data_IF_258926864242
#
_entry.id   IF_258926864242
#
_cell.length_a   1.000
_cell.length_b   1.000
_cell.length_c   1.000
_cell.angle_alpha   90.00
_cell.angle_beta   90.00
_cell.angle_gamma   90.00
#
_symmetry.space_group_name_H-M   'P 1'
#
loop_
_entity.id
_entity.type
_entity.pdbx_description
1 polymer ?
#
# COMPACT_ATOMS: atom_id res chain seq x y z
N UNK A 1 20.13 14.85 32.05
CA UNK A 1 19.57 14.93 30.75
C UNK A 1 20.07 13.73 29.62
N UNK A 2 19.44 12.77 29.65
CA UNK A 2 20.29 11.71 29.00
C UNK A 2 20.76 11.95 27.81
N UNK A 3 21.39 11.31 26.91
CA UNK A 3 21.64 11.71 25.59
C UNK A 3 20.46 10.56 24.73
N UNK A 4 20.30 11.00 23.37
CA UNK A 4 18.82 10.55 22.69
C UNK A 4 19.39 9.06 22.31
N UNK A 5 19.10 7.90 21.91
CA UNK A 5 19.33 6.69 21.56
C UNK A 5 19.84 6.85 19.97
N UNK A 6 21.21 7.27 19.71
CA UNK A 6 21.86 7.76 18.29
C UNK A 6 21.39 6.96 17.25
N UNK A 7 21.36 5.55 17.77
CA UNK A 7 21.04 4.43 16.69
C UNK A 7 19.50 4.47 16.39
N UNK A 8 18.68 4.41 17.32
CA UNK A 8 17.31 4.53 17.14
C UNK A 8 16.68 5.04 15.90
N UNK A 9 17.42 6.38 16.68
CA UNK A 9 16.73 7.68 15.79
C UNK A 9 16.93 7.57 14.47
N UNK A 10 18.51 7.09 14.09
CA UNK A 10 19.19 6.59 12.51
C UNK A 10 18.18 5.94 12.07
N UNK A 11 17.51 4.63 12.65
CA UNK A 11 16.67 3.62 12.09
C UNK A 11 15.30 4.21 11.68
N UNK A 12 14.51 5.10 12.93
CA UNK A 12 13.60 5.64 12.69
C UNK A 12 13.57 6.42 11.62
N UNK A 13 14.41 7.47 11.02
CA UNK A 13 14.76 8.34 10.28
C UNK A 13 14.72 7.05 8.64
N UNK A 14 15.14 6.22 8.79
CA UNK A 14 15.37 5.47 7.48
C UNK A 14 14.03 5.27 7.33
N UNK A 15 13.28 4.44 8.45
CA UNK A 15 11.76 4.16 8.04
C UNK A 15 10.68 5.01 7.65
N UNK A 16 11.11 6.23 8.41
CA UNK A 16 9.94 7.43 7.68
C UNK A 16 10.78 8.62 7.11
N UNK A 17 11.59 8.24 6.38
CA UNK A 17 12.64 8.86 4.94
C UNK A 17 12.84 10.23 5.21
N UNK A 18 12.77 10.11 6.41
CA UNK A 18 13.01 12.32 7.19
C UNK A 18 14.61 12.34 7.08
N UNK A 19 14.54 13.66 6.36
CA UNK A 19 16.10 13.96 6.41
C UNK A 19 16.77 14.93 8.06
N UNK A 20 18.23 14.45 8.29
CA UNK A 20 18.62 14.70 9.48
C UNK A 20 19.23 16.27 9.80
N UNK A 21 18.14 16.92 9.50
CA UNK A 21 18.40 18.74 9.48
C UNK A 21 17.76 19.04 10.88
N UNK A 22 19.56 19.30 11.74
CA UNK A 22 19.41 19.85 12.66
C UNK A 22 18.24 20.95 13.42
N UNK A 23 17.58 20.67 14.42
CA UNK A 23 16.20 21.71 15.04
C UNK A 23 15.67 22.08 14.39
N UNK A 24 15.12 21.13 12.72
CA UNK A 24 13.66 20.64 12.42
C UNK A 24 13.22 18.95 13.13
N UNK A 25 14.05 18.04 13.14
CA UNK A 25 14.01 16.95 13.37
C UNK A 25 13.34 16.43 15.41
N UNK A 26 12.34 16.48 14.74
CA UNK A 26 11.41 16.27 16.62
C UNK A 26 11.89 15.06 17.24
N UNK A 27 12.31 13.79 16.39
CA UNK A 27 12.16 12.25 16.69
C UNK A 27 13.22 11.99 17.74
N UNK A 28 14.68 12.75 17.69
CA UNK A 28 15.30 12.66 19.05
C UNK A 28 14.65 13.06 20.44
N UNK A 29 13.79 14.37 20.56
CA UNK A 29 13.46 14.39 21.56
C UNK A 29 12.42 14.20 21.93
N UNK A 30 11.20 13.62 21.15
CA UNK A 30 10.01 12.68 21.03
C UNK A 30 10.54 11.45 21.80
N UNK A 31 11.68 10.49 21.20
CA UNK A 31 12.23 9.34 22.18
C UNK A 31 12.32 9.97 23.47
N UNK A 32 13.26 10.78 23.77
CA UNK A 32 13.88 10.97 24.81
C UNK A 32 12.43 11.82 26.17
N UNK A 33 11.34 12.42 25.28
CA UNK A 33 10.74 12.79 26.05
C UNK A 33 9.71 11.35 26.45
N UNK A 34 9.16 10.27 25.82
CA UNK A 34 8.55 9.83 25.97
C UNK A 34 6.97 10.61 24.93
N UNK A 35 7.05 11.48 24.58
CA UNK A 35 6.08 12.36 23.85
C UNK A 35 5.49 11.60 22.61
N UNK A 36 4.10 11.58 22.20
CA UNK A 36 3.30 10.84 21.48
C UNK A 36 3.83 12.12 20.13
N UNK A 37 4.18 11.38 18.98
CA UNK A 37 4.19 12.14 18.05
C UNK A 37 4.18 11.80 16.46
N UNK A 38 2.97 12.74 15.69
CA UNK A 38 2.29 12.46 14.90
C UNK A 38 3.21 12.77 13.60
N UNK A 39 2.98 11.54 12.54
CA UNK A 39 4.08 11.85 11.47
C UNK A 39 3.24 11.67 10.38
N UNK A 40 3.05 12.56 9.31
CA UNK A 40 2.56 12.35 8.00
C UNK A 40 3.41 11.58 6.81
N UNK A 41 3.19 11.17 6.25
CA UNK A 41 3.88 10.33 4.84
C UNK A 41 4.29 11.37 3.89
N UNK A 42 3.49 12.39 3.55
CA UNK A 42 3.30 13.14 2.64
C UNK A 42 4.83 14.09 3.06
N UNK A 43 5.71 14.04 1.59
CA UNK A 43 7.18 15.21 1.80
C UNK A 43 6.77 16.34 1.40
N UNK A 44 7.48 17.35 1.22
CA UNK A 44 7.22 18.61 1.03
C UNK A 44 6.98 18.49 -0.51
N UNK A 45 7.14 17.79 -1.60
CA UNK A 45 6.94 17.89 -2.60
C UNK A 45 5.52 17.27 -2.84
N UNK A 46 4.80 16.74 -2.03
CA UNK A 46 3.66 16.33 -1.77
C UNK A 46 3.68 14.48 -2.22
N UNK A 47 4.61 13.95 -1.83
CA UNK A 47 4.30 12.68 -2.79
C UNK A 47 4.59 11.65 -1.62
N UNK A 48 4.19 10.46 -1.45
CA UNK A 48 4.64 9.50 -0.09
C UNK A 48 5.42 8.62 -0.11
N UNK A 49 6.25 8.83 0.90
CA UNK A 49 7.41 8.50 1.29
C UNK A 49 7.95 7.07 1.78
N UNK A 50 6.85 6.72 2.69
CA UNK A 50 6.54 5.43 3.20
C UNK A 50 4.56 5.17 3.91
N UNK A 51 4.01 4.38 3.84
CA UNK A 51 2.73 3.73 3.92
C UNK A 51 2.79 2.72 5.23
N UNK A 52 1.08 3.04 5.64
CA UNK A 52 1.06 1.94 7.09
C UNK A 52 -0.06 1.24 6.33
N UNK A 53 -0.21 -0.46 6.68
CA UNK A 53 -1.12 -0.77 6.81
C UNK A 53 -1.32 -1.49 8.15
N UNK A 54 -2.48 -1.72 8.65
CA UNK A 54 -2.69 -2.41 10.13
C UNK A 54 -4.42 -2.55 10.08
N UNK A 55 -4.26 -3.88 11.37
CA UNK A 55 -5.59 -4.40 11.85
C UNK A 55 -5.57 -3.82 13.42
N UNK A 56 -7.09 -3.49 13.78
CA UNK A 56 -7.17 -3.19 15.19
C UNK A 56 -8.65 -4.62 15.52
N UNK A 57 -8.46 -4.90 16.99
CA UNK A 57 -9.75 -5.28 17.48
C UNK A 57 -9.32 -6.78 17.67
N UNK A 58 -10.50 -7.96 17.90
CA UNK A 58 -10.43 -9.26 17.93
C UNK A 58 -9.51 -10.15 16.45
N UNK A 59 -8.87 -10.90 16.70
CA UNK A 59 -8.29 -11.56 15.55
C UNK A 59 -7.05 -11.12 14.80
N UNK A 60 -6.82 -9.26 16.07
CA UNK A 60 -6.11 -8.44 14.89
C UNK A 60 -4.47 -8.95 14.50
N UNK A 61 -4.22 -10.27 15.28
CA UNK A 61 -2.87 -10.54 14.91
C UNK A 61 -3.16 -11.60 13.88
N UNK A 62 -3.68 -12.73 13.91
CA UNK A 62 -4.20 -13.69 12.95
C UNK A 62 -4.15 -12.89 11.30
N UNK A 63 -5.14 -11.86 11.16
CA UNK A 63 -5.42 -11.33 10.22
C UNK A 63 -3.63 -10.35 9.09
N UNK A 64 -3.17 -9.41 10.42
CA UNK A 64 -1.44 -9.00 10.28
C UNK A 64 -0.90 -10.36 10.04
N UNK A 65 -0.65 -11.29 10.73
CA UNK A 65 0.28 -12.62 10.41
C UNK A 65 0.00 -13.15 8.72
N UNK A 66 -1.44 -12.85 8.38
CA UNK A 66 -1.52 -13.79 7.13
C UNK A 66 -1.55 -12.67 6.04
N UNK A 67 -1.74 -11.23 6.24
CA UNK A 67 -0.97 -9.94 5.40
C UNK A 67 0.30 -10.11 5.20
N UNK A 68 1.26 -10.17 6.29
CA UNK A 68 2.68 -10.04 6.75
C UNK A 68 3.32 -11.55 5.46
N UNK A 69 2.39 -12.34 5.76
CA UNK A 69 3.14 -13.83 4.87
C UNK A 69 2.72 -13.69 3.15
N UNK A 70 1.69 -12.91 3.14
CA UNK A 70 1.24 -12.86 1.83
C UNK A 70 2.28 -11.65 1.02
N UNK A 71 2.37 -10.54 1.52
CA UNK A 71 3.09 -9.23 1.37
C UNK A 71 4.74 -10.34 0.25
N UNK A 72 5.44 -11.39 1.23
CA UNK A 72 6.68 -11.75 1.18
C UNK A 72 6.72 -13.58 -0.07
N UNK A 73 5.21 -13.93 0.17
CA UNK A 73 5.26 -15.15 -0.44
C UNK A 73 4.45 -14.54 -1.46
N UNK A 74 3.38 -14.08 -1.95
CA UNK A 74 3.12 -13.51 -3.05
C UNK A 74 3.18 -12.45 -4.05
N UNK A 75 3.54 -11.30 -3.01
CA UNK A 75 4.04 -9.71 -3.48
C UNK A 75 5.56 -10.01 -4.36
N UNK A 76 6.30 -10.62 -3.01
CA UNK A 76 7.86 -10.53 -3.11
C UNK A 76 8.10 -9.38 -2.80
N UNK A 77 7.39 -8.95 -1.89
CA UNK A 77 8.09 -7.43 -0.83
C UNK A 77 9.40 -7.15 -0.29
N UNK A 78 10.16 -6.91 0.46
CA UNK A 78 11.05 -7.13 1.61
C UNK A 78 10.21 -7.11 2.57
N UNK A 79 10.28 -7.52 3.60
CA UNK A 79 9.86 -7.92 4.88
C UNK A 79 9.54 -6.09 5.39
N UNK A 80 8.46 -5.68 5.99
CA UNK A 80 8.00 -4.80 6.65
C UNK A 80 8.22 -4.44 7.70
N UNK A 81 8.57 -3.29 8.65
CA UNK A 81 8.60 -3.26 10.24
C UNK A 81 6.87 -3.75 10.48
N UNK A 82 7.47 -4.39 11.57
CA UNK A 82 5.95 -4.48 12.31
C UNK A 82 6.15 -3.91 13.78
N UNK A 83 5.23 -3.50 13.95
CA UNK A 83 4.75 -3.07 15.56
C UNK A 83 3.11 -3.47 16.28
N UNK A 84 3.40 -3.43 17.39
CA UNK A 84 1.85 -3.59 18.21
C UNK A 84 1.37 -1.85 18.78
N UNK A 85 0.61 -1.78 18.05
CA UNK A 85 0.27 0.31 18.36
C UNK A 85 0.36 0.59 19.91
N UNK A 86 0.04 -0.22 20.70
CA UNK A 86 0.04 0.21 21.86
C UNK A 86 -1.60 0.73 22.00
N UNK A 87 -2.40 0.28 21.95
CA UNK A 87 -3.86 -0.15 21.86
C UNK A 87 -4.53 -1.15 21.41
N UNK A 88 -4.88 -1.26 20.19
CA UNK A 88 -6.05 -2.64 19.53
C UNK A 88 -5.28 -3.54 19.00
N UNK A 89 -3.59 -3.43 18.29
CA UNK A 89 -3.79 -4.36 16.87
C UNK A 89 -2.58 -3.99 16.70
N UNK A 90 -2.11 -4.04 15.38
CA UNK A 90 -0.35 -4.40 14.89
C UNK A 90 -1.07 -3.82 13.93
N UNK A 91 0.85 -3.23 13.06
CA UNK A 91 1.02 -2.48 12.26
C UNK A 91 2.07 -2.65 11.54
N UNK A 92 2.16 -2.65 10.22
CA UNK A 92 3.01 -2.91 9.16
C UNK A 92 3.71 -1.28 8.40
N UNK A 93 4.99 -0.89 8.44
CA UNK A 93 5.03 0.03 7.86
C UNK A 93 6.30 -0.57 6.43
N UNK A 94 6.02 0.83 5.61
CA UNK A 94 6.68 0.42 4.35
C UNK A 94 7.21 1.38 3.79
N UNK A 95 8.64 1.39 3.98
CA UNK A 95 9.35 2.54 3.81
C UNK A 95 9.54 2.64 1.52
N UNK A 96 9.69 3.76 1.18
CA UNK A 96 9.94 3.69 0.15
C UNK A 96 11.62 4.03 -0.16
N UNK A 97 12.26 3.81 -1.26
CA UNK A 97 13.76 4.26 -1.46
C UNK A 97 13.29 5.04 -2.69
N UNK A 98 12.19 5.40 -3.60
CA UNK A 98 11.89 6.37 -3.90
C UNK A 98 10.30 7.30 -3.71
N UNK A 99 10.14 8.13 -3.39
CA UNK A 99 8.59 8.78 -2.88
C UNK A 99 7.95 8.25 -4.27
N UNK A 100 6.66 7.58 -3.95
CA UNK A 100 5.49 7.66 -4.83
C UNK A 100 3.94 8.78 -4.91
N UNK A 101 3.12 8.81 -5.92
CA UNK A 101 2.10 9.76 -5.90
C UNK A 101 1.39 8.72 -4.49
N UNK A 102 0.55 9.88 -4.32
CA UNK A 102 -0.49 9.41 -3.46
C UNK A 102 -1.98 9.10 -4.22
N UNK A 103 -1.69 8.32 -5.59
CA UNK A 103 -2.63 7.37 -5.70
C UNK A 103 -2.33 6.07 -6.09
N UNK A 104 -0.96 6.33 -6.43
CA UNK A 104 -0.09 4.91 -6.46
C UNK A 104 0.07 4.47 -4.94
N UNK A 105 0.24 5.32 -3.98
CA UNK A 105 0.06 4.61 -2.49
C UNK A 105 -1.07 4.30 -2.44
N UNK A 106 -2.18 4.85 -2.22
CA UNK A 106 -3.73 4.69 -2.38
C UNK A 106 -3.47 3.24 -3.13
N UNK A 107 -3.72 3.18 -4.64
CA UNK A 107 -4.11 2.02 -5.37
C UNK A 107 -3.17 0.42 -4.41
N UNK A 108 -2.23 0.70 -4.28
CA UNK A 108 -1.22 0.04 -3.32
C UNK A 108 -1.74 -0.77 -2.17
N UNK A 109 -2.20 -0.03 -1.21
CA UNK A 109 -2.73 0.25 -0.18
C UNK A 109 -4.67 -0.67 -0.19
N UNK A 110 -5.26 -0.03 -1.38
CA UNK A 110 -7.04 -0.62 -1.45
C UNK A 110 -6.28 -2.16 -2.06
N UNK A 111 -5.30 -2.58 -2.64
CA UNK A 111 -5.11 -3.94 -3.29
C UNK A 111 -4.92 -4.96 -2.13
N UNK A 112 -3.83 -4.22 -1.43
CA UNK A 112 -3.83 -5.01 -0.03
C UNK A 112 -4.96 -4.98 0.58
N UNK A 113 -5.82 -4.26 1.02
CA UNK A 113 -7.09 -3.89 1.75
C UNK A 113 -7.98 -5.02 1.17
N UNK A 114 -8.40 -5.29 -0.17
CA UNK A 114 -9.00 -5.82 -0.99
C UNK A 114 -8.42 -7.35 -0.79
N UNK A 115 -7.05 -7.64 -1.12
CA UNK A 115 -7.06 -8.93 -1.13
C UNK A 115 -6.94 -9.33 0.20
N UNK A 116 -6.51 -8.91 1.08
CA UNK A 116 -6.33 -10.25 2.60
C UNK A 116 -7.04 -8.96 3.43
N UNK A 117 -7.74 -8.14 3.67
CA UNK A 117 -8.28 -7.68 5.04
C UNK A 117 -9.80 -7.49 4.57
N UNK A 118 -10.64 -8.26 2.94
CA UNK A 118 -11.84 -8.27 2.59
C UNK A 118 -12.77 -8.07 3.43
N UNK A 119 -12.65 -9.48 4.41
CA UNK A 119 -13.71 -9.70 5.82
C UNK A 119 -13.44 -8.50 6.95
N UNK A 120 -12.51 -7.79 6.98
CA UNK A 120 -12.00 -6.79 7.92
C UNK A 120 -12.98 -5.47 7.86
N UNK A 121 -13.74 -5.26 8.91
CA UNK A 121 -14.74 -3.90 8.78
C UNK A 121 -13.77 -3.04 8.64
N UNK A 122 -14.59 -1.58 7.97
CA UNK A 122 -13.34 -0.38 7.37
C UNK A 122 -12.82 -0.20 8.74
N UNK A 123 -13.23 0.34 9.56
CA UNK A 123 -13.30 0.98 11.01
C UNK A 123 -12.56 0.23 11.75
N UNK A 124 -12.08 -0.84 11.54
CA UNK A 124 -10.80 -1.63 12.05
C UNK A 124 -9.48 -2.12 10.87
N UNK A 125 -9.79 -1.34 9.92
CA UNK A 125 -8.33 -1.37 9.01
C UNK A 125 -7.66 0.41 9.18
N UNK A 126 -6.64 -0.03 9.22
CA UNK A 126 -5.53 1.26 9.18
C UNK A 126 -4.63 1.20 8.14
N UNK A 127 -4.79 2.23 7.24
CA UNK A 127 -4.35 2.92 5.79
C UNK A 127 -4.12 4.02 5.63
N UNK A 128 -2.86 3.66 6.02
CA UNK A 128 -2.00 5.31 5.83
C UNK A 128 -1.06 5.48 4.50
N UNK A 129 -1.17 6.64 3.79
CA UNK A 129 -2.32 7.46 3.90
C UNK A 129 -3.36 7.68 3.50
N UNK A 130 -4.61 6.57 3.51
CA UNK A 130 -5.85 6.55 2.43
C UNK A 130 -6.95 6.81 3.95
N UNK A 131 -7.85 7.34 3.45
CA UNK A 131 -9.50 7.17 3.93
C UNK A 131 -8.64 8.75 4.90
N UNK A 132 -9.47 8.85 6.49
CA UNK A 132 -8.82 9.61 6.95
C UNK A 132 -7.85 9.62 7.75
N UNK A 133 -6.87 8.56 7.76
CA UNK A 133 -5.73 8.42 7.92
C UNK A 133 -4.44 9.14 7.32
N UNK A 134 -4.33 10.46 7.55
CA UNK A 134 -3.24 11.63 7.05
C UNK A 134 -2.11 11.30 7.64
N UNK A 135 -1.92 10.61 8.89
CA UNK A 135 -0.80 10.92 10.12
C UNK A 135 -0.66 9.37 10.79
N UNK A 136 0.06 9.13 11.26
CA UNK A 136 0.15 7.83 12.46
C UNK A 136 0.99 8.24 13.65
N UNK A 137 0.52 7.73 14.49
CA UNK A 137 1.87 7.88 16.10
C UNK A 137 3.29 7.27 15.51
N UNK A 138 3.89 7.88 15.73
CA UNK A 138 5.46 7.07 15.58
C UNK A 138 5.40 6.02 17.13
N UNK A 139 6.17 5.14 15.99
CA UNK A 139 6.61 3.77 17.29
C UNK A 139 8.48 3.98 17.29
N UNK A 140 8.97 3.30 18.49
CA UNK A 140 8.07 3.01 19.72
C UNK A 140 8.09 4.51 20.38
N UNK A 141 6.52 4.57 21.11
CA UNK A 141 6.45 5.98 21.54
C UNK A 141 4.69 5.34 22.59
N UNK A 142 4.61 6.57 23.41
CA UNK A 142 3.68 6.02 24.62
C UNK A 142 2.12 6.69 24.12
N UNK A 143 1.02 5.40 23.82
CA UNK A 143 0.06 5.83 23.15
C UNK A 143 -0.81 6.43 24.04
N UNK A 144 -1.31 8.03 23.80
CA UNK A 144 -2.10 9.07 24.50
C UNK A 144 -3.22 8.63 25.32
N UNK A 145 -3.84 7.63 24.57
CA UNK A 145 -5.41 7.33 25.57
C UNK A 145 -5.57 6.03 26.57
N UNK A 146 -4.78 5.09 25.89
CA UNK A 146 -4.49 4.30 26.80
C UNK A 146 -2.75 4.04 28.00
N UNK A 147 -1.86 4.61 27.82
CA UNK A 147 -1.16 5.04 28.04
C UNK A 147 0.22 3.83 28.54
N UNK A 148 0.27 3.19 27.07
CA UNK A 148 0.60 1.69 26.73
C UNK A 148 1.89 1.92 25.88
N UNK A 149 2.53 1.27 25.70
CA UNK A 149 4.02 1.45 24.41
C UNK A 149 3.61 0.37 23.75
N UNK A 150 3.89 1.28 22.48
CA UNK A 150 4.08 0.93 21.10
C UNK A 150 5.35 0.64 21.04
N UNK A 151 5.57 -0.57 20.22
CA UNK A 151 7.16 -0.99 19.68
C UNK A 151 7.05 -2.19 18.49
N UNK A 152 7.77 -1.63 18.35
CA UNK A 152 8.55 -2.85 16.89
C UNK A 152 8.98 -3.87 17.82
N UNK A 153 8.26 -5.61 16.64
CA UNK A 153 8.45 -6.57 17.40
C UNK A 153 8.92 -7.27 16.27
N UNK A 154 9.66 -8.35 16.31
CA UNK A 154 9.73 -9.24 15.37
C UNK A 154 8.56 -9.93 14.99
N UNK A 155 7.86 -10.11 14.09
CA UNK A 155 7.04 -11.29 13.28
C UNK A 155 6.60 -12.18 14.44
N UNK A 156 7.31 -12.97 14.32
CA UNK A 156 7.31 -14.55 15.43
C UNK A 156 6.86 -13.93 16.42
N UNK A 157 7.67 -12.89 17.91
CA UNK A 157 6.41 -12.75 18.85
C UNK A 157 4.83 -12.23 19.05
N UNK A 158 4.36 -12.16 17.65
CA UNK A 158 3.36 -11.15 17.45
C UNK A 158 2.43 -12.20 18.23
N UNK A 159 2.10 -13.30 18.05
CA UNK A 159 1.19 -14.43 18.59
C UNK A 159 1.15 -14.41 20.25
N UNK A 160 2.36 -13.87 20.98
CA UNK A 160 2.35 -13.59 21.87
C UNK A 160 1.69 -12.52 22.82
N UNK A 161 1.33 -11.26 21.76
CA UNK A 161 0.84 -10.09 21.94
C UNK A 161 -0.52 -10.02 21.83
N UNK A 162 -1.14 -11.31 21.10
CA UNK A 162 -2.62 -11.08 20.42
C UNK A 162 -3.84 -10.58 21.39
N UNK A 163 -3.60 -10.59 22.65
CA UNK A 163 -4.52 -10.18 23.96
C UNK A 163 -4.52 -8.86 24.27
N UNK A 164 -3.12 -8.44 24.23
CA UNK A 164 -2.42 -6.87 24.70
C UNK A 164 -1.28 -6.91 23.95
N UNK A 165 -1.60 -5.93 22.70
CA UNK A 165 -0.76 -5.72 21.97
C UNK A 165 -0.01 -4.20 22.36
N UNK A 166 0.68 -4.39 23.42
CA UNK A 166 1.47 -3.35 23.91
C UNK A 166 2.82 -3.44 24.81
N UNK A 167 3.15 -2.67 25.38
CA UNK A 167 4.31 -2.84 26.27
C UNK A 167 3.46 -2.02 27.64
N UNK A 168 3.77 -2.48 28.98
CA UNK A 168 3.36 -2.05 30.34
C UNK A 168 4.82 -1.08 30.32
N UNK A 169 6.05 -1.13 29.47
CA UNK A 169 7.24 -0.09 29.79
C UNK A 169 8.01 0.14 28.56
N UNK A 170 8.32 1.73 28.48
CA UNK A 170 9.06 1.74 27.46
C UNK A 170 9.97 1.00 27.29
N UNK A 171 10.12 0.45 25.53
CA UNK A 171 10.91 -0.40 25.02
C UNK A 171 12.22 -0.23 24.69
N UNK A 172 13.08 -1.04 25.25
CA UNK A 172 14.76 -0.99 25.25
C UNK A 172 15.05 -0.18 23.54
N UNK A 173 15.71 0.90 23.83
CA UNK A 173 16.17 1.66 23.09
C UNK A 173 17.44 1.05 21.41
N UNK A 174 17.71 0.18 22.02
CA UNK A 174 18.88 -0.81 21.34
C UNK A 174 18.29 -1.57 20.51
N UNK A 175 17.36 -2.84 21.55
CA UNK A 175 16.21 -3.72 20.71
C UNK A 175 16.04 -3.25 19.96
N UNK A 176 15.01 -1.96 19.84
CA UNK A 176 14.39 -1.70 18.65
C UNK A 176 15.28 -1.40 17.80
N UNK A 177 16.08 -0.43 17.28
CA UNK A 177 17.27 -0.14 16.95
C UNK A 177 17.87 -1.46 15.86
N UNK A 178 17.99 -2.74 16.77
CA UNK A 178 18.45 -3.66 16.00
C UNK A 178 16.81 -5.02 15.36
N UNK A 179 15.92 -4.38 15.68
CA UNK A 179 14.73 -4.84 15.05
C UNK A 179 14.38 -4.25 13.84
N UNK A 180 14.68 -2.73 13.72
CA UNK A 180 14.91 -2.54 12.47
C UNK A 180 16.01 -2.20 11.52
N UNK A 181 17.07 -2.65 12.03
CA UNK A 181 18.17 -2.60 11.21
C UNK A 181 18.12 -3.83 10.55
N UNK A 182 16.80 -4.94 10.38
CA UNK A 182 16.93 -5.91 9.66
C UNK A 182 15.92 -5.29 8.33
N UNK A 183 14.88 -4.20 8.64
CA UNK A 183 13.83 -3.88 7.86
C UNK A 183 14.95 -3.54 6.02
N UNK A 184 13.62 -3.17 5.55
CA UNK A 184 14.39 -3.02 3.96
C UNK A 184 13.36 -2.43 3.03
N UNK A 185 13.99 -0.83 2.32
CA UNK A 185 12.57 0.20 2.02
C UNK A 185 12.19 -0.42 0.51
N UNK A 186 11.33 -0.41 0.67
CA UNK A 186 10.62 -1.04 -0.88
C UNK A 186 11.63 -0.52 -2.34
N UNK A 187 12.20 -1.22 -2.93
CA UNK A 187 12.52 -0.32 -4.35
C UNK A 187 11.74 -0.19 -5.24
N UNK A 188 11.89 0.71 -6.10
CA UNK A 188 10.87 1.10 -7.49
C UNK A 188 10.16 -0.04 -8.40
N UNK A 189 11.34 -0.99 -8.29
CA UNK A 189 10.65 -2.13 -9.44
C UNK A 189 9.92 -3.22 -8.76
N UNK A 190 10.39 -3.24 -7.13
CA UNK A 190 9.70 -4.79 -6.81
C UNK A 190 7.94 -3.65 -6.05
N UNK A 191 7.89 -2.43 -5.69
CA UNK A 191 6.74 -1.55 -5.87
C UNK A 191 5.82 -1.73 -7.07
N UNK A 192 6.70 -1.40 -8.37
CA UNK A 192 5.21 -1.73 -9.21
C UNK A 192 4.94 -2.74 -9.61
N UNK A 193 5.89 -4.11 -9.66
CA UNK A 193 5.62 -5.26 -9.58
C UNK A 193 4.62 -5.85 -8.64
N UNK A 194 4.78 -5.16 -7.00
CA UNK A 194 3.50 -5.73 -6.17
C UNK A 194 2.17 -5.00 -6.36
N UNK A 195 2.48 -3.72 -7.09
CA UNK A 195 1.29 -2.91 -7.50
C UNK A 195 0.35 -3.89 -8.75
N UNK A 196 1.79 -4.56 -9.45
CA UNK A 196 0.59 -4.93 -11.08
C UNK A 196 0.33 -6.16 -10.38
N UNK A 197 0.32 -7.03 -9.41
CA UNK A 197 0.19 -8.24 -8.93
C UNK A 197 -1.21 -8.19 -7.93
N UNK A 198 -1.16 -6.68 -7.13
CA UNK A 198 -2.61 -6.10 -6.62
C UNK A 198 -3.73 -5.52 -7.17
N UNK A 199 -3.20 -4.97 -8.60
CA UNK A 199 -4.27 -4.72 -9.93
C UNK A 199 -5.17 -5.83 -10.02
N UNK A 200 -6.18 -5.50 -10.41
CA UNK A 200 -7.50 -6.40 -10.67
C UNK A 200 -6.93 -7.61 -11.52
N UNK A 201 -7.14 -8.85 -10.61
CA UNK A 201 -6.76 -10.08 -11.44
C UNK A 201 -7.01 -10.17 -12.99
N UNK A 202 -6.09 -10.33 -13.22
CA UNK A 202 -5.94 -10.32 -15.03
C UNK A 202 -7.67 -10.98 -15.08
N UNK A 203 -8.77 -10.85 -15.68
CA UNK A 203 -9.98 -11.15 -16.04
C UNK A 203 -9.50 -12.48 -16.81
N UNK A 204 -10.09 -13.94 -15.95
CA UNK A 204 -9.68 -14.80 -16.50
C UNK A 204 -10.00 -15.03 -18.28
N UNK A 205 -8.98 -15.24 -18.90
CA UNK A 205 -8.93 -15.19 -20.30
C UNK A 205 -10.33 -15.59 -20.84
N UNK A 206 -11.25 -14.71 -21.20
CA UNK A 206 -12.82 -14.89 -21.43
C UNK A 206 -12.41 -16.16 -21.75
N UNK A 207 -13.59 -17.13 -21.29
CA UNK A 207 -13.90 -18.90 -22.20
C UNK A 207 -13.49 -18.95 -23.48
N UNK A 208 -11.92 -19.36 -24.01
CA UNK A 208 -12.13 -19.38 -25.42
C UNK A 208 -12.88 -20.10 -25.80
N UNK A 209 -13.37 -18.69 -27.05
CA UNK A 209 -14.30 -18.96 -28.02
C UNK A 209 -13.33 -19.88 -28.70
N UNK A 210 -14.18 -21.44 -28.68
CA UNK A 210 -13.99 -22.06 -29.59
C UNK A 210 -13.80 -21.58 -31.04
N UNK A 211 -12.55 -21.97 -31.46
CA UNK A 211 -11.97 -21.57 -32.46
C UNK A 211 -12.34 -20.59 -33.67
N UNK A 212 -12.54 -19.49 -34.06
CA UNK A 212 -13.26 -19.43 -35.35
C UNK A 212 -12.33 -19.92 -36.64
N UNK A 213 -12.56 -20.08 -37.54
CA UNK A 213 -11.46 -20.24 -38.95
C UNK A 213 -10.51 -18.92 -38.75
N UNK A 214 -9.07 -19.05 -39.17
CA UNK A 214 -8.18 -18.01 -39.01
C UNK A 214 -8.51 -17.16 -40.26
N UNK A 215 -8.39 -15.94 -40.01
CA UNK A 215 -9.10 -15.41 -41.66
C UNK A 215 -7.53 -14.64 -42.52
N UNK A 216 -7.49 -15.63 -43.44
CA UNK A 216 -6.99 -15.23 -45.54
C UNK A 216 -6.75 -13.59 -45.03
N UNK A 217 -6.03 -13.01 -45.63
CA UNK A 217 -6.07 -11.46 -45.49
C UNK A 217 -6.46 -10.63 -46.61
N UNK A 218 -7.99 -10.74 -47.11
CA UNK A 218 -8.73 -10.72 -47.91
C UNK A 218 -9.85 -10.40 -47.38
N UNK A 219 -10.03 -10.56 -46.01
CA UNK A 219 -12.12 -10.83 -46.07
C UNK A 219 -12.45 -9.59 -45.27
N UNK A 220 -11.41 -8.36 -44.59
CA UNK A 220 -12.01 -7.18 -43.71
C UNK A 220 -11.95 -6.34 -44.59
N UNK A 221 -11.72 -6.28 -45.98
CA UNK A 221 -11.98 -5.08 -46.74
C UNK A 221 -13.47 -5.35 -47.95
N UNK A 222 -13.48 -6.95 -47.47
CA UNK A 222 -15.12 -6.82 -48.12
C UNK A 222 -15.84 -6.81 -47.13
N UNK A 223 -15.79 -7.20 -45.52
CA UNK A 223 -16.60 -6.82 -44.74
C UNK A 223 -17.26 -5.02 -44.54
N UNK A 224 -15.87 -4.54 -44.93
CA UNK A 224 -16.06 -3.05 -44.59
C UNK A 224 -16.84 -2.49 -45.94
N UNK A 225 -16.46 -2.95 -47.12
CA UNK A 225 -17.28 -2.50 -48.28
C UNK A 225 -18.92 -3.16 -48.04
N UNK A 226 -19.10 -4.32 -47.50
CA UNK A 226 -20.82 -4.44 -47.15
C UNK A 226 -21.82 -3.80 -46.20
N UNK A 227 -20.49 -3.51 -45.27
CA UNK A 227 -21.63 -2.52 -44.64
C UNK A 227 -21.51 -1.05 -44.72
N UNK A 228 -20.61 0.13 -45.70
CA UNK A 228 -20.60 0.83 -46.07
C UNK A 228 -22.15 0.79 -47.22
N UNK A 229 -22.39 -0.56 -48.16
CA UNK A 229 -23.51 -0.77 -48.80
C UNK A 229 -24.39 -1.00 -48.36
N UNK A 230 -24.51 -1.50 -47.40
CA UNK A 230 -25.97 -1.43 -46.83
C UNK A 230 -26.25 0.03 -46.10
N UNK A 231 -25.44 0.35 -45.33
CA UNK A 231 -25.76 1.88 -44.73
C UNK A 231 -25.83 3.05 -45.49
N UNK A 232 -25.64 2.96 -47.15
CA UNK A 232 -25.70 3.81 -48.54
C UNK A 232 -27.23 3.28 -48.98
N UNK A 233 -27.94 2.38 -48.56
CA UNK A 233 -28.88 1.82 -49.41
C UNK A 233 -30.44 1.85 -48.07
N UNK A 234 -30.07 1.91 -46.60
CA UNK A 234 -30.90 1.92 -45.66
C UNK A 234 -31.41 3.33 -45.63
N UNK A 235 -33.03 3.68 -46.29
CA UNK A 235 -33.83 4.76 -45.92
C UNK A 235 -34.10 5.00 -44.55
N UNK A 236 -33.60 4.57 -43.59
CA UNK A 236 -34.10 5.21 -42.27
C UNK A 236 -32.35 5.95 -41.40
N UNK A 237 -31.41 5.33 -42.35
CA UNK A 237 -30.03 6.17 -41.72
C UNK A 237 -30.36 7.53 -42.50
N UNK A 238 -29.79 8.72 -41.76
CA UNK A 238 -29.47 10.03 -42.29
C UNK A 238 -28.90 10.19 -43.54
N UNK A 239 -29.32 11.01 -43.82
CA UNK A 239 -28.71 11.24 -45.63
C UNK A 239 -27.52 11.96 -45.53
N UNK A 240 -26.70 12.45 -44.67
CA UNK A 240 -25.30 12.37 -44.63
C UNK A 240 -24.72 11.89 -44.57
N UNK A 241 -25.27 10.33 -43.22
CA UNK A 241 -24.25 9.58 -43.32
C UNK A 241 -24.11 8.44 -44.54
N UNK A 242 -24.90 8.14 -45.27
CA UNK A 242 -25.03 7.71 -46.45
C UNK A 242 -24.56 8.46 -47.54
N UNK A 243 -24.18 9.95 -47.86
CA UNK A 243 -22.94 10.26 -48.30
C UNK A 243 -21.92 9.96 -48.14
N UNK A 244 -21.58 10.34 -46.53
CA UNK A 244 -20.30 9.56 -46.28
C UNK A 244 -20.29 8.32 -46.88
N UNK A 245 -20.60 7.35 -46.34
CA UNK A 245 -20.21 6.16 -46.65
C UNK A 245 -19.95 5.71 -48.47
N UNK A 246 -20.99 6.66 -48.84
CA UNK A 246 -20.93 6.50 -50.52
C UNK A 246 -19.45 7.05 -50.50
N UNK A 247 -18.72 8.18 -50.62
CA UNK A 247 -17.96 8.55 -50.66
C UNK A 247 -16.86 7.52 -49.96
N UNK A 248 -16.84 6.60 -48.86
CA UNK A 248 -15.45 5.77 -48.66
C UNK A 248 -15.43 4.79 -49.17
N UNK A 249 -16.49 4.63 -50.59
CA UNK A 249 -16.35 3.53 -51.68
C UNK A 249 -15.61 4.06 -52.57
N UNK A 250 -15.48 5.27 -53.02
CA UNK A 250 -14.72 5.65 -54.45
C UNK A 250 -13.08 5.53 -53.76
#
# INVERSE_FOLDING_TARGET
MSQPPLRLVAELRRLYVRPATPGADALPRALAAGEALRLSPLGADGRVAWMVVGVDGEEAWALTAALYAGLLDDLALPAPAMAVSGEAGYRLWFALVEPVSVAEAGAFLRGLADRYLAEVPPARRILCPLDEVGEVLMVPGLHPATGKWSAFIDPGLGGMLADEPWLDMAPNPEKQADILAGFEAIKPAAFAQALARLGPAPEAPPPLPTAPPRPAGGEACDEARRFLLAVMNDPTVDMALRVEAAKALL
#
